data_IF_082107877836
#
_entry.id   IF_082107877836
#
_cell.length_a   1.000
_cell.length_b   1.000
_cell.length_c   1.000
_cell.angle_alpha   90.00
_cell.angle_beta   90.00
_cell.angle_gamma   90.00
#
_symmetry.space_group_name_H-M   'P 1'
#
loop_
_entity.id
_entity.type
_entity.pdbx_description
1 polymer ?
#
# COMPACT_ATOMS: atom_id res chain seq x y z
N UNK A 1 -3.13 7.35 -0.86
CA UNK A 1 -3.63 7.20 0.72
C UNK A 1 -3.10 8.54 1.41
N UNK A 2 -3.68 9.06 2.11
CA UNK A 2 -3.61 10.84 3.20
C UNK A 2 -2.24 10.82 3.55
N UNK A 3 -1.42 11.68 3.28
CA UNK A 3 -0.09 11.37 3.85
C UNK A 3 -0.01 11.84 5.63
N UNK A 4 -1.24 12.24 6.29
CA UNK A 4 -1.76 12.08 7.18
C UNK A 4 -1.93 10.86 8.32
N UNK A 5 -2.40 10.13 6.66
CA UNK A 5 -3.00 7.87 8.00
C UNK A 5 -1.95 7.87 8.79
N UNK A 6 -2.59 7.61 10.06
CA UNK A 6 -1.77 6.38 11.09
C UNK A 6 -0.92 5.94 10.51
N UNK A 7 0.15 5.42 11.10
CA UNK A 7 0.84 4.20 10.43
C UNK A 7 0.29 3.28 11.70
N UNK A 8 0.34 2.04 10.04
CA UNK A 8 -0.68 0.39 10.91
C UNK A 8 -2.02 0.24 10.51
N UNK A 9 -3.05 1.63 10.00
CA UNK A 9 -3.97 1.92 9.58
C UNK A 9 -4.37 0.80 8.75
N UNK A 10 -5.63 0.29 8.92
CA UNK A 10 -5.98 -0.47 7.51
C UNK A 10 -6.84 0.38 7.05
N UNK A 11 -7.06 0.28 5.25
CA UNK A 11 -7.75 1.28 4.65
C UNK A 11 -8.57 0.20 3.51
N UNK A 12 -9.56 0.25 3.26
CA UNK A 12 -10.25 0.01 1.90
C UNK A 12 -10.49 0.74 0.93
N UNK A 13 -10.47 0.29 -0.18
CA UNK A 13 -10.47 1.76 -1.17
C UNK A 13 -11.47 1.26 -2.11
N UNK A 14 -12.95 2.67 -2.29
CA UNK A 14 -13.77 2.17 -2.97
C UNK A 14 -13.82 3.65 -4.18
N UNK A 15 -13.63 2.71 -5.46
CA UNK A 15 -13.73 3.61 -6.65
C UNK A 15 -15.24 4.41 -6.92
N UNK A 16 -15.35 5.01 -6.77
CA UNK A 16 -16.74 5.99 -7.83
C UNK A 16 -16.58 6.49 -8.87
N UNK A 17 -17.34 6.18 -10.10
CA UNK A 17 -16.80 6.56 -11.23
C UNK A 17 -18.26 6.61 -12.50
N UNK A 18 -18.57 7.62 -13.48
CA UNK A 18 -19.23 7.57 -14.73
C UNK A 18 -19.02 6.89 -15.59
N UNK A 19 -17.28 6.72 -15.53
CA UNK A 19 -16.65 6.16 -16.73
C UNK A 19 -17.10 4.88 -17.38
N UNK A 20 -17.95 5.08 -18.39
CA UNK A 20 -18.49 3.98 -18.85
C UNK A 20 -16.95 3.00 -19.97
N UNK A 21 -17.36 1.58 -20.43
CA UNK A 21 -16.58 0.77 -21.42
C UNK A 21 -16.58 1.05 -22.57
N UNK A 22 -17.22 2.16 -22.77
CA UNK A 22 -16.99 2.81 -24.34
C UNK A 22 -16.65 4.26 -24.01
N UNK A 23 -15.62 4.43 -24.55
CA UNK A 23 -14.51 5.41 -24.83
C UNK A 23 -15.59 6.69 -24.84
N UNK A 24 -15.88 7.61 -24.70
CA UNK A 24 -16.34 9.10 -25.32
C UNK A 24 -17.73 8.92 -24.49
N UNK A 25 -18.21 8.34 -23.73
CA UNK A 25 -19.80 8.36 -22.85
C UNK A 25 -19.96 8.12 -21.30
N UNK A 26 -20.10 8.85 -21.00
CA UNK A 26 -20.49 8.72 -19.43
C UNK A 26 -21.50 7.99 -18.99
N UNK A 27 -21.51 7.03 -17.76
CA UNK A 27 -22.71 6.65 -17.22
C UNK A 27 -23.84 7.45 -16.86
N UNK A 28 -25.09 7.54 -17.01
CA UNK A 28 -26.06 7.69 -16.09
C UNK A 28 -26.34 8.60 -15.09
N UNK A 29 -25.57 7.15 -14.13
CA UNK A 29 -25.18 7.02 -12.50
C UNK A 29 -23.77 6.73 -12.28
N UNK A 30 -23.72 6.69 -11.30
CA UNK A 30 -21.81 6.82 -11.18
C UNK A 30 -22.36 5.39 -10.68
N UNK A 31 -21.31 4.25 -10.91
CA UNK A 31 -21.09 3.26 -10.63
C UNK A 31 -20.13 2.82 -9.54
N UNK A 32 -19.97 2.45 -8.53
CA UNK A 32 -18.90 2.18 -7.06
C UNK A 32 -18.61 0.51 -7.56
N UNK A 33 -17.22 0.13 -6.98
CA UNK A 33 -15.97 -0.79 -6.99
C UNK A 33 -15.57 -0.56 -5.36
N UNK A 34 -15.82 -1.71 -4.52
CA UNK A 34 -14.32 -1.76 -3.38
C UNK A 34 -13.57 -2.80 -3.56
N UNK A 35 -12.45 -2.59 -3.40
CA UNK A 35 -11.21 -3.10 -3.49
C UNK A 35 -11.45 -3.94 -2.61
N UNK A 36 -10.95 -5.69 -3.18
CA UNK A 36 -10.92 -6.83 -2.12
C UNK A 36 -9.92 -6.83 -0.99
N UNK A 37 -9.15 -6.48 -1.59
CA UNK A 37 -8.27 -6.57 -0.80
C UNK A 37 -7.60 -4.75 0.75
N UNK A 38 -7.19 -4.87 1.29
CA UNK A 38 -6.80 -3.97 2.18
C UNK A 38 -5.02 -3.63 2.09
N UNK A 39 -5.21 -2.28 2.26
CA UNK A 39 -3.80 -1.39 2.69
C UNK A 39 -3.62 -1.33 3.70
N UNK A 40 -1.91 -1.73 4.57
CA UNK A 40 -1.91 -1.15 6.12
C UNK A 40 -1.24 0.07 5.54
N UNK A 41 -1.16 1.17 6.47
CA UNK A 41 -0.08 2.56 6.00
C UNK A 41 1.24 2.12 7.11
N UNK A 42 2.41 2.26 6.08
CA UNK A 42 3.71 2.61 6.66
C UNK A 42 4.15 0.90 7.22
N UNK A 43 3.29 0.12 6.61
CA UNK A 43 3.93 -1.94 6.76
C UNK A 43 4.93 -1.65 5.20
N UNK A 44 5.89 -1.67 4.79
CA UNK A 44 6.37 -2.31 3.56
C UNK A 44 6.36 -3.48 3.96
N UNK A 45 5.33 -4.40 3.59
CA UNK A 45 5.53 -6.07 3.17
C UNK A 45 7.23 -6.21 2.72
N UNK A 46 8.15 -6.90 3.50
CA UNK A 46 8.76 -7.39 3.05
C UNK A 46 8.76 -8.60 2.00
N UNK A 47 8.64 -8.30 1.00
CA UNK A 47 8.47 -9.11 -0.30
C UNK A 47 8.63 -8.61 -1.64
N UNK A 48 10.52 -8.76 -1.61
CA UNK A 48 10.82 -7.94 -2.70
C UNK A 48 10.09 -9.54 -3.22
N UNK A 49 9.81 -9.27 -4.92
CA UNK A 49 10.04 -10.20 -5.66
C UNK A 49 10.99 -10.16 -6.22
N UNK A 50 12.50 -10.79 -5.82
CA UNK A 50 13.28 -11.17 -6.42
C UNK A 50 14.18 -10.81 -5.89
N UNK A 51 15.75 -11.49 -5.79
CA UNK A 51 16.70 -11.33 -5.15
C UNK A 51 17.56 -11.83 -3.81
N UNK A 52 18.37 -12.69 -3.72
CA UNK A 52 19.18 -12.97 -2.48
C UNK A 52 20.44 -11.99 -2.48
N UNK A 53 20.61 -11.72 -0.75
CA UNK A 53 22.36 -11.06 -0.45
C UNK A 53 22.12 -9.78 -0.22
N UNK A 54 21.67 -9.94 0.92
CA UNK A 54 23.27 -9.72 1.97
C UNK A 54 22.77 -7.93 2.62
N UNK A 55 22.60 -8.05 4.10
CA UNK A 55 23.05 -6.84 4.75
C UNK A 55 22.69 -6.63 5.78
N UNK A 56 23.15 -6.99 7.55
CA UNK A 56 22.61 -7.39 8.24
C UNK A 56 22.25 -5.16 8.83
N UNK A 57 21.40 -4.81 9.18
CA UNK A 57 21.33 -3.48 9.95
C UNK A 57 20.81 -4.01 11.28
N UNK A 58 21.96 -5.22 11.78
CA UNK A 58 22.37 -5.08 13.50
C UNK A 58 22.84 -3.97 14.15
N UNK A 59 21.53 -3.49 15.06
CA UNK A 59 22.20 -2.49 16.13
C UNK A 59 23.46 -2.88 17.31
N UNK A 60 24.51 -2.57 16.51
CA UNK A 60 25.44 -2.85 17.43
C UNK A 60 25.82 -1.98 18.27
N UNK A 61 25.53 -1.75 19.53
CA UNK A 61 25.90 -1.44 20.54
C UNK A 61 27.39 -1.85 21.13
N UNK A 62 28.16 -1.25 20.46
CA UNK A 62 29.60 -1.51 21.03
C UNK A 62 30.02 -1.67 22.53
N UNK A 63 30.24 -2.96 22.76
CA UNK A 63 30.67 -2.82 24.39
C UNK A 63 32.22 -3.14 24.03
N UNK A 64 33.09 -1.86 25.15
CA UNK A 64 33.91 -1.66 24.48
C UNK A 64 35.15 -3.01 25.44
N UNK A 65 34.63 -4.19 26.06
CA UNK A 65 35.31 -5.05 26.79
C UNK A 65 36.21 -6.30 26.39
N UNK A 66 36.28 -6.48 24.72
CA UNK A 66 37.06 -7.88 24.38
C UNK A 66 35.65 -8.81 23.39
#
# INVERSE_FOLDING_TARGET
MPATAPKGSVWSVKLCTQLSTNLGRLLKEPRTVTMADFFVVGETTSTNPGGGTGGSGEDQEENPLG
#
